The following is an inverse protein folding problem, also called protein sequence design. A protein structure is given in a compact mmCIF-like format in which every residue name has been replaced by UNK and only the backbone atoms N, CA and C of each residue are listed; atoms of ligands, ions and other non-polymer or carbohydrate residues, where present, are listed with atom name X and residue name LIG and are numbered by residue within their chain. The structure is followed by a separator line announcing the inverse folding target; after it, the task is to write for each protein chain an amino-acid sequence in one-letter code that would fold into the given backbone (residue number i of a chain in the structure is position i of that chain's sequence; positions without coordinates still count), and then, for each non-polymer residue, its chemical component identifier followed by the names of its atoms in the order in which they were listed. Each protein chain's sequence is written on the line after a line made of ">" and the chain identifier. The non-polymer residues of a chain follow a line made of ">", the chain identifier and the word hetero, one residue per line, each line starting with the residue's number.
data_IF_018804175014
#
_entry.id   IF_018804175014
#
_cell.length_a   1.000
_cell.length_b   1.000
_cell.length_c   1.000
_cell.angle_alpha   90.00
_cell.angle_beta   90.00
_cell.angle_gamma   90.00
#
_symmetry.space_group_name_H-M   'P 1'
#
loop_
_entity.id
_entity.type
_entity.pdbx_description
1 polymer ?
#
# COMPACT_ATOMS: atom_id res chain seq x y z
N UNK A 1 -9.94 20.22 7.61
CA UNK A 1 -9.49 21.33 6.69
C UNK A 1 -8.72 20.31 5.67
N UNK A 2 -7.83 21.04 4.45
CA UNK A 2 -7.87 19.95 3.66
C UNK A 2 -6.12 19.62 3.52
N UNK A 3 -5.72 20.93 4.30
CA UNK A 3 -4.55 20.47 4.85
C UNK A 3 -4.33 19.38 5.88
N UNK A 4 -5.20 19.47 6.93
CA UNK A 4 -5.00 18.16 7.74
C UNK A 4 -4.93 16.79 7.05
N UNK A 5 -6.01 17.02 6.40
CA UNK A 5 -6.45 15.19 5.52
C UNK A 5 -5.45 15.16 4.79
N UNK A 6 -4.02 16.25 4.10
CA UNK A 6 -3.38 15.87 3.18
C UNK A 6 -2.20 15.12 4.49
N UNK A 7 -2.01 15.67 5.57
CA UNK A 7 -1.04 15.32 6.73
C UNK A 7 -1.61 13.81 7.05
N UNK A 8 -2.69 13.51 7.30
CA UNK A 8 -3.06 12.34 8.17
C UNK A 8 -3.27 11.07 6.74
N UNK A 9 -2.94 11.77 5.43
CA UNK A 9 -3.09 10.24 4.45
C UNK A 9 -1.46 10.17 3.97
N UNK A 10 -0.93 11.44 3.87
CA UNK A 10 0.69 11.43 4.04
C UNK A 10 1.31 10.55 4.91
N UNK A 11 1.27 10.83 6.18
CA UNK A 11 1.81 10.13 7.69
C UNK A 11 1.23 8.85 7.60
N UNK A 12 0.18 8.28 7.37
CA UNK A 12 -0.47 7.04 6.85
C UNK A 12 0.35 5.88 6.07
N UNK A 13 1.06 6.80 4.85
CA UNK A 13 1.30 6.22 4.04
C UNK A 13 3.31 6.35 4.20
N UNK A 14 3.13 7.24 4.65
CA UNK A 14 4.95 7.30 4.81
C UNK A 14 5.32 6.84 6.52
N UNK A 15 4.62 6.60 7.47
CA UNK A 15 4.89 6.16 8.79
C UNK A 15 4.27 4.68 9.57
N UNK A 16 2.86 4.95 9.27
CA UNK A 16 2.02 3.52 9.87
C UNK A 16 2.33 2.49 9.40
N UNK A 17 1.92 2.47 7.79
CA UNK A 17 1.97 1.41 6.81
C UNK A 17 3.31 0.55 6.56
N UNK A 18 4.91 1.81 6.48
CA UNK A 18 5.60 1.07 6.61
C UNK A 18 6.32 0.06 7.95
N UNK A 19 5.39 0.53 8.99
CA UNK A 19 6.40 0.04 10.31
C UNK A 19 5.38 -1.07 10.54
N UNK A 20 4.06 -1.13 9.94
CA UNK A 20 3.09 -1.82 10.44
C UNK A 20 2.92 -1.50 12.04
N UNK A 21 2.21 -0.25 11.99
CA UNK A 21 1.87 0.64 13.05
C UNK A 21 -0.07 0.09 12.86
N UNK A 22 -0.36 -0.84 14.08
CA UNK A 22 -1.79 -1.00 14.45
C UNK A 22 -2.13 -0.36 15.18
N UNK A 23 -1.96 -0.14 15.84
CA UNK A 23 -2.49 1.30 16.84
C UNK A 23 -2.71 2.54 15.76
N UNK A 24 -1.26 3.46 15.01
CA UNK A 24 -2.19 4.54 14.53
C UNK A 24 -2.87 4.28 13.17
N UNK A 25 -2.89 2.57 12.53
CA UNK A 25 -3.82 2.54 11.53
C UNK A 25 -5.36 2.97 12.43
N UNK A 26 -5.55 1.94 13.58
CA UNK A 26 -6.98 2.45 14.10
C UNK A 26 -6.61 3.38 14.59
N UNK A 27 -5.91 4.44 14.53
CA UNK A 27 -6.54 5.96 15.07
C UNK A 27 -6.89 6.72 14.03
N UNK A 28 -6.61 6.06 12.31
CA UNK A 28 -6.70 6.96 11.58
C UNK A 28 -7.97 6.77 10.98
N UNK A 29 -7.98 5.55 10.69
CA UNK A 29 -9.43 4.91 10.44
C UNK A 29 -10.81 4.92 11.06
N UNK A 30 -11.85 5.03 10.29
CA UNK A 30 -12.99 4.26 11.31
C UNK A 30 -13.11 2.73 11.49
N UNK A 31 -13.55 2.57 12.67
CA UNK A 31 -13.77 0.94 12.83
C UNK A 31 -14.59 0.06 11.70
N UNK A 32 -15.59 0.99 10.74
CA UNK A 32 -16.62 0.67 10.07
C UNK A 32 -15.79 0.91 8.82
N UNK A 33 -14.96 1.38 8.20
CA UNK A 33 -14.41 1.46 7.36
C UNK A 33 -14.85 0.50 5.87
N UNK A 34 -14.97 0.90 5.13
CA UNK A 34 -15.29 0.20 3.53
C UNK A 34 -13.96 0.69 2.58
N UNK A 35 -13.12 -1.21 2.61
CA UNK A 35 -12.34 -0.95 1.47
C UNK A 35 -12.46 -2.12 0.51
N UNK A 36 -12.13 -0.87 -0.85
CA UNK A 36 -12.72 -1.21 -2.01
C UNK A 36 -11.91 -1.99 -2.56
N UNK A 37 -10.36 -1.82 -2.22
CA UNK A 37 -9.14 -2.51 -2.63
C UNK A 37 -8.57 -3.58 -2.20
N UNK A 38 -9.39 -4.64 -1.02
CA UNK A 38 -8.59 -5.73 -0.10
C UNK A 38 -7.82 -6.45 -1.53
N UNK A 39 -6.56 -6.76 -0.98
CA UNK A 39 -6.00 -8.09 -1.91
C UNK A 39 -6.38 -9.24 -1.14
N UNK A 40 -6.00 -10.09 -2.51
CA UNK A 40 -6.87 -11.54 -2.02
C UNK A 40 -6.50 -12.02 -1.00
N UNK A 41 -7.64 -12.48 -0.50
CA UNK A 41 -8.15 -13.66 0.77
C UNK A 41 -8.24 -12.99 2.17
N UNK A 42 -7.56 -11.43 1.52
CA UNK A 42 -7.99 -10.63 3.06
C UNK A 42 -9.58 -10.49 3.26
N UNK A 43 -10.06 -10.36 4.83
CA UNK A 43 -11.08 -10.22 4.84
C UNK A 43 -11.53 -8.67 4.92
N UNK A 44 -13.29 -8.92 4.78
CA UNK A 44 -13.65 -6.82 4.05
C UNK A 44 -13.03 -5.84 5.94
N UNK A 45 -12.98 -4.72 5.46
CA UNK A 45 -12.74 -4.14 6.68
C UNK A 45 -11.57 -3.36 7.64
N UNK A 46 -11.44 -3.31 8.00
CA UNK A 46 -10.47 -2.73 9.15
C UNK A 46 -9.86 -4.01 9.54
N UNK A 47 -10.07 -4.71 9.92
CA UNK A 47 -9.28 -6.31 10.22
C UNK A 47 -8.87 -6.80 8.66
N UNK A 48 -9.03 -6.84 7.59
CA UNK A 48 -8.96 -7.02 5.93
C UNK A 48 -6.71 -6.14 6.38
N UNK A 49 -7.69 -4.49 6.60
CA UNK A 49 -6.59 -3.85 6.11
C UNK A 49 -5.00 -4.12 7.32
N UNK A 50 -5.60 -4.36 8.57
CA UNK A 50 -4.58 -4.60 9.75
C UNK A 50 -3.99 -6.16 9.30
N UNK A 51 -4.66 -7.29 8.46
CA UNK A 51 -4.06 -8.19 7.96
C UNK A 51 -3.02 -8.23 6.93
N UNK A 52 -3.90 -7.52 6.23
CA UNK A 52 -2.25 -6.95 4.75
C UNK A 52 -1.75 -6.24 5.26
N UNK A 53 -1.39 -5.30 6.03
CA UNK A 53 -0.57 -4.43 6.55
C UNK A 53 0.59 -5.50 7.01
N UNK A 54 0.21 -6.37 7.99
CA UNK A 54 0.98 -7.79 8.17
C UNK A 54 1.78 -8.35 7.66
N UNK A 55 0.56 -8.86 6.02
CA UNK A 55 1.32 -9.49 5.12
C UNK A 55 2.24 -8.82 4.54
N UNK A 56 2.22 -7.29 4.22
CA UNK A 56 3.60 -7.00 3.98
C UNK A 56 5.01 -6.54 4.64
N UNK A 57 4.24 -6.02 6.30
CA UNK A 57 5.70 -6.54 6.87
C UNK A 57 6.08 -7.73 7.25
N UNK A 58 5.53 -8.64 6.80
CA UNK A 58 6.28 -10.22 6.65
C UNK A 58 6.99 -10.56 5.89
N UNK A 59 6.23 -10.44 4.39
CA UNK A 59 6.90 -10.73 3.01
C UNK A 59 8.15 -9.23 2.83
N UNK A 60 7.80 -8.27 3.32
CA UNK A 60 9.00 -7.19 2.73
C UNK A 60 9.99 -6.60 4.13
N UNK A 61 11.43 -6.26 3.47
CA UNK A 61 12.22 -5.58 4.30
C UNK A 61 12.91 -4.48 4.00
N UNK A 62 13.11 -3.16 4.54
CA UNK A 62 13.29 -2.14 3.72
C UNK A 62 12.23 -1.45 3.42
N UNK A 63 11.00 -1.55 3.55
CA UNK A 63 9.42 -1.13 3.42
C UNK A 63 9.73 0.34 3.64
N UNK A 64 9.50 1.50 2.52
CA UNK A 64 9.12 2.29 2.64
C UNK A 64 8.00 3.07 1.10
N UNK A 65 7.05 4.01 1.63
CA UNK A 65 6.14 4.65 0.91
C UNK A 65 7.17 5.99 0.22
N UNK A 66 7.34 5.96 -1.29
CA UNK A 66 7.64 7.01 -1.87
C UNK A 66 6.42 7.85 -2.56
N UNK A 67 6.37 9.01 -1.20
CA UNK A 67 4.81 10.03 -1.90
C UNK A 67 5.59 10.86 -2.84
N UNK A 68 4.75 10.86 -4.00
CA UNK A 68 5.21 11.75 -5.35
C UNK A 68 3.83 13.01 -5.01
N UNK A 69 3.05 12.57 -4.87
CA UNK A 69 1.77 13.95 -4.71
C UNK A 69 0.61 13.81 -3.95
N UNK A 70 0.06 14.65 -3.19
CA UNK A 70 -1.48 14.67 -2.64
C UNK A 70 -2.33 15.68 -2.85
N UNK A 71 -3.51 15.03 -3.19
CA UNK A 71 -4.29 15.83 -4.08
C UNK A 71 -5.64 16.04 -3.08
N UNK A 72 -5.98 16.69 -2.70
CA UNK A 72 -7.62 17.46 -1.99
C UNK A 72 -8.76 17.44 -2.78
N UNK A 73 -9.78 17.35 -2.54
CA UNK A 73 -10.51 17.67 -2.42
C UNK A 73 -11.73 17.62 -2.06
N UNK A 74 -12.63 18.40 -1.40
CA UNK A 74 -13.53 18.47 -0.13
C UNK A 74 -13.06 17.65 0.95
N UNK A 75 -13.27 16.16 1.28
CA UNK A 75 -13.26 15.03 1.95
C UNK A 75 -12.33 14.25 1.65
N UNK A 76 -11.93 14.32 0.44
CA UNK A 76 -11.49 12.97 -0.32
C UNK A 76 -10.44 13.59 -0.79
N UNK A 77 -8.89 12.64 -0.59
CA UNK A 77 -7.61 12.96 -0.75
C UNK A 77 -6.99 11.95 -1.11
N UNK A 78 -6.35 11.97 -2.53
CA UNK A 78 -5.41 11.45 -3.30
C UNK A 78 -4.25 11.20 -3.06
N UNK A 79 -3.74 10.09 -2.84
CA UNK A 79 -2.02 9.97 -2.56
C UNK A 79 -1.42 8.65 -4.40
N UNK A 80 -0.84 9.78 -4.70
CA UNK A 80 0.03 8.77 -5.72
C UNK A 80 1.58 8.55 -5.06
N UNK A 81 1.85 7.45 -4.75
CA UNK A 81 3.24 7.04 -4.45
C UNK A 81 3.70 5.47 -4.79
N UNK A 82 4.85 5.73 -4.30
CA UNK A 82 5.42 4.16 -4.80
C UNK A 82 6.52 3.34 -3.50
N UNK A 83 5.60 1.99 -3.53
CA UNK A 83 6.12 1.40 -2.63
C UNK A 83 7.43 0.35 -2.26
N UNK A 84 8.03 0.45 -1.95
CA UNK A 84 8.95 0.14 -1.98
C UNK A 84 10.09 -0.95 -0.85
N UNK A 85 10.54 -1.76 -1.29
CA UNK A 85 10.58 -3.15 -0.22
C UNK A 85 11.69 -4.23 -1.16
N UNK A 86 12.24 -4.86 -0.11
CA UNK A 86 12.67 -6.22 -0.78
C UNK A 86 12.38 -7.48 -0.17
N UNK A 87 12.13 -8.48 -1.22
CA UNK A 87 11.02 -9.47 -1.13
C UNK A 87 11.89 -10.87 0.08
N UNK A 88 11.78 -11.02 1.06
CA UNK A 88 12.59 -11.58 2.07
C UNK A 88 11.79 -12.59 3.19
N UNK A 89 10.60 -12.09 2.77
CA UNK A 89 9.71 -13.40 3.27
C UNK A 89 8.86 -13.92 2.32
N UNK A 90 7.83 -14.76 2.92
CA UNK A 90 7.02 -15.16 2.15
C UNK A 90 5.44 -14.20 2.03
N UNK A 91 5.01 -14.16 0.67
CA UNK A 91 4.22 -13.10 0.13
C UNK A 91 3.15 -13.76 -0.54
N UNK A 92 1.72 -13.78 -0.18
CA UNK A 92 0.99 -14.00 -1.13
C UNK A 92 1.37 -15.67 -1.58
N UNK A 93 1.99 -16.58 -1.01
CA UNK A 93 2.18 -17.81 -1.13
C UNK A 93 3.61 -17.97 -1.81
N UNK A 94 4.10 -16.66 -2.18
CA UNK A 94 5.58 -17.06 -2.92
C UNK A 94 6.70 -16.95 -1.69
N UNK A 95 7.97 -17.76 -2.13
CA UNK A 95 8.62 -17.62 -1.23
C UNK A 95 9.66 -16.68 -1.57
N UNK A 96 10.57 -16.10 -0.53
CA UNK A 96 11.48 -15.28 -0.84
C UNK A 96 12.33 -14.82 -1.89
N UNK A 97 11.99 -13.55 -2.58
CA UNK A 97 13.22 -14.03 -4.13
C UNK A 97 14.55 -13.30 -4.01
N UNK A 98 14.45 -12.36 -2.81
CA UNK A 98 15.43 -11.05 -2.54
C UNK A 98 15.65 -10.00 -3.57
N UNK A 99 14.33 -9.90 -4.21
CA UNK A 99 14.51 -8.83 -5.24
C UNK A 99 14.12 -8.02 -4.37
N UNK A 100 14.30 -6.76 -5.17
CA UNK A 100 14.20 -5.35 -4.81
C UNK A 100 12.64 -4.90 -5.54
N UNK A 101 11.98 -4.32 -4.79
CA UNK A 101 10.33 -4.25 -5.79
C UNK A 101 10.34 -2.55 -5.80
N UNK A 102 9.67 -2.39 -6.55
CA UNK A 102 8.70 -0.37 -6.81
C UNK A 102 7.61 -0.96 -7.17
N UNK A 103 6.68 -1.05 -6.27
CA UNK A 103 4.89 -0.93 -6.88
C UNK A 103 4.51 0.31 -6.89
N UNK A 104 4.38 1.03 -8.21
CA UNK A 104 3.33 2.27 -8.70
C UNK A 104 1.94 2.14 -7.46
N UNK A 105 1.39 2.46 -7.06
CA UNK A 105 0.15 2.66 -6.66
C UNK A 105 -0.22 3.87 -6.51
N UNK A 106 -1.74 4.09 -6.15
CA UNK A 106 -2.51 5.28 -5.84
C UNK A 106 -3.57 4.83 -5.36
N UNK A 107 -3.91 5.52 -4.21
CA UNK A 107 -4.69 5.37 -3.19
C UNK A 107 -5.93 6.25 -2.94
N UNK A 108 -7.14 6.20 -2.89
CA UNK A 108 -7.90 7.49 -2.69
C UNK A 108 -8.70 7.04 -1.48
N UNK A 109 -8.89 8.24 -0.32
CA UNK A 109 -9.50 8.08 0.99
C UNK A 109 -10.51 9.15 0.83
N UNK A 110 -11.82 8.86 1.74
CA UNK A 110 -12.62 9.73 1.75
C UNK A 110 -12.94 9.57 3.70
N UNK A 111 -12.80 10.93 4.08
CA UNK A 111 -12.49 11.17 5.21
C UNK A 111 -14.13 11.87 5.96
N UNK A 112 -14.09 11.31 7.21
CA UNK A 112 -15.44 11.36 7.85
C UNK A 112 -15.37 11.40 9.55
N UNK A 113 -15.17 13.23 10.09
CA UNK A 113 -14.93 13.73 11.27
C UNK A 113 -13.72 12.97 11.81
N UNK A 114 -12.90 13.36 10.52
CA UNK A 114 -11.43 13.22 10.45
C UNK A 114 -10.61 12.08 10.46
N UNK A 115 -11.87 10.76 10.46
CA UNK A 115 -10.92 9.54 10.30
C UNK A 115 -11.48 9.07 8.60
N UNK A 116 -10.90 8.01 8.30
CA UNK A 116 -10.88 7.76 7.01
C UNK A 116 -12.20 6.44 7.14
N UNK A 117 -13.11 6.83 6.32
CA UNK A 117 -14.50 5.84 5.83
C UNK A 117 -14.50 5.04 4.84
N UNK A 118 -13.52 5.29 3.66
CA UNK A 118 -14.25 4.52 2.95
C UNK A 118 -12.22 4.65 1.96
N UNK A 119 -12.17 3.84 1.05
CA UNK A 119 -10.42 3.69 0.78
C UNK A 119 -10.39 2.72 -0.50
N UNK A 120 -10.13 3.38 -1.46
CA UNK A 120 -9.56 2.76 -2.87
C UNK A 120 -8.50 2.63 -3.41
N UNK A 121 -7.96 1.62 -3.91
CA UNK A 121 -6.72 1.62 -4.61
C UNK A 121 -6.60 1.29 -6.01
N UNK A 122 -5.34 1.58 -6.61
CA UNK A 122 -5.18 0.99 -8.02
C UNK A 122 -3.76 0.55 -7.58
N UNK A 123 -3.16 -0.75 -7.75
CA UNK A 123 -1.61 -0.83 -7.99
C UNK A 123 -1.37 -1.42 -8.86
N UNK A 124 0.02 -1.40 -9.48
CA UNK A 124 0.64 -2.23 -10.26
C UNK A 124 1.21 -3.63 -10.25
N UNK A 125 -0.23 -4.41 -9.80
CA UNK A 125 0.56 -5.67 -9.27
C UNK A 125 1.04 -6.69 -10.34
N UNK A 126 0.64 -6.50 -11.94
CA UNK A 126 1.23 -6.82 -12.65
C UNK A 126 2.71 -6.84 -12.88
N UNK A 127 3.45 -5.72 -12.40
CA UNK A 127 4.89 -4.96 -12.82
C UNK A 127 5.36 -5.53 -11.38
N UNK A 128 4.97 -5.93 -10.52
CA UNK A 128 5.09 -6.43 -8.79
C UNK A 128 5.42 -7.76 -9.61
N UNK A 129 4.25 -8.35 -9.81
CA UNK A 129 5.27 -10.35 -10.31
C UNK A 129 5.59 -10.58 -11.29
N UNK A 130 5.73 -9.15 -12.65
CA UNK A 130 7.06 -9.59 -13.18
C UNK A 130 8.38 -9.21 -12.20
N UNK A 131 8.70 -7.84 -11.52
CA UNK A 131 9.78 -7.91 -10.64
C UNK A 131 10.32 -9.18 -9.69
N UNK A 132 9.19 -9.83 -9.58
CA UNK A 132 9.15 -11.15 -8.73
C UNK A 132 9.36 -12.21 -9.60
N UNK A 133 9.73 -12.05 -10.98
CA UNK A 133 9.58 -13.37 -11.72
C UNK A 133 8.73 -14.52 -12.28
N UNK A 134 7.48 -13.89 -11.72
CA UNK A 134 6.18 -14.55 -11.86
C UNK A 134 5.72 -14.69 -13.12
N UNK A 135 6.26 -13.79 -13.86
CA UNK A 135 5.80 -13.27 -15.31
C UNK A 135 6.94 -13.25 -16.35
N UNK A 136 7.37 -13.93 -17.55
CA UNK A 136 7.87 -13.61 -18.28
C UNK A 136 7.77 -12.24 -18.48
N UNK A 137 8.98 -10.93 -19.14
CA UNK A 137 9.05 -10.16 -19.46
C UNK A 137 8.90 -9.96 -21.39
N UNK A 138 9.02 -8.92 -21.73
CA UNK A 138 8.92 -9.00 -23.33
C UNK A 138 10.53 -9.40 -24.04
N UNK A 139 10.65 -10.31 -24.73
CA UNK A 139 12.28 -10.16 -24.98
C UNK A 139 12.89 -8.87 -25.70
N UNK A 140 13.85 -9.29 -24.61
CA UNK A 140 15.00 -8.71 -24.92
C UNK A 140 14.86 -7.21 -24.10
N UNK A 141 13.82 -7.09 -22.72
CA UNK A 141 13.18 -6.36 -22.06
C UNK A 141 13.65 -6.43 -20.67
N UNK A 142 14.40 -5.51 -20.06
CA UNK A 142 14.50 -6.15 -18.30
C UNK A 142 13.16 -5.68 -18.04
N UNK A 143 13.32 -6.38 -16.61
CA UNK A 143 12.54 -6.15 -15.51
C UNK A 143 12.44 -5.27 -15.02
N UNK A 144 11.58 -4.20 -14.74
CA UNK A 144 11.66 -2.74 -13.75
C UNK A 144 12.13 -3.32 -12.18
N UNK A 145 12.97 -2.84 -11.81
CA UNK A 145 13.40 -3.29 -10.52
C UNK A 145 14.00 -4.70 -10.23
N UNK A 146 14.48 -4.76 -11.63
CA UNK A 146 14.95 -6.47 -11.52
C UNK A 146 17.16 -5.80 -11.86
N UNK A 147 17.65 -7.04 -11.76
CA UNK A 147 18.96 -6.72 -11.72
C UNK A 147 19.67 -6.28 -13.20
#
# INVERSE_FOLDING_TARGET
>A
MAEDLKAVARRTLEEILPNGDVAGLRAVMHPQVVNHAPPPGAPPGLDGMIQAMGWVKQGFSERRFEVHQVIAEGDTVVVHCTFHGRHTGHFLGLAPTNQPVALPQVHIVRFQDGKVVEHWAVRDDLGLGRQLGLFPGPPGRAVPGGP
#
